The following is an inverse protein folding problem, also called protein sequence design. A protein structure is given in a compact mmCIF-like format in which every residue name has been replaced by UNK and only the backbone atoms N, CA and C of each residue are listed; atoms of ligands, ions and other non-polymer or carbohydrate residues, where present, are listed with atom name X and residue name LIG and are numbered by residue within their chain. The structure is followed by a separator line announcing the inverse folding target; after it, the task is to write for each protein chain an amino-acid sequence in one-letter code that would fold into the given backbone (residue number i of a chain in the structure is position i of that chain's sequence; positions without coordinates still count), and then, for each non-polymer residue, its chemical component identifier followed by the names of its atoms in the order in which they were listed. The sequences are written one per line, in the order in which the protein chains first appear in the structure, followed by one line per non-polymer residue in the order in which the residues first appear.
data_IF_465113665401
#
_entry.id   IF_465113665401
#
_cell.length_a   1.000
_cell.length_b   1.000
_cell.length_c   1.000
_cell.angle_alpha   90.00
_cell.angle_beta   90.00
_cell.angle_gamma   90.00
#
_symmetry.space_group_name_H-M   'P 1'
#
loop_
_entity.id
_entity.type
_entity.pdbx_description
1 polymer ?
#
# COMPACT_ATOMS: atom_id res chain seq x y z
N UNK A 1 -5.79 6.95 24.72
CA UNK A 1 -4.63 5.98 24.55
C UNK A 1 -4.36 6.42 22.96
N UNK A 2 -2.50 6.89 22.74
CA UNK A 2 -2.54 6.74 21.44
C UNK A 2 -3.17 6.12 20.03
N UNK A 3 -3.01 6.49 19.02
CA UNK A 3 -3.76 5.54 18.23
C UNK A 3 -2.53 4.58 17.70
N UNK A 4 -2.75 3.59 17.72
CA UNK A 4 -1.49 2.25 17.39
C UNK A 4 -2.00 2.66 15.41
N UNK A 5 -0.82 2.95 15.11
CA UNK A 5 -1.27 2.94 13.27
C UNK A 5 0.00 2.09 12.97
N UNK A 6 -0.31 1.26 11.91
CA UNK A 6 0.92 0.40 11.08
C UNK A 6 0.81 0.73 9.85
N UNK A 7 1.92 0.93 9.86
CA UNK A 7 2.89 1.64 8.25
C UNK A 7 2.66 0.53 7.18
N UNK A 8 2.19 0.51 6.25
CA UNK A 8 2.12 -0.37 4.99
C UNK A 8 3.12 -0.21 4.03
N UNK A 9 4.30 -0.64 4.14
CA UNK A 9 6.08 0.00 2.99
C UNK A 9 5.72 -1.10 2.45
N UNK A 10 6.90 -0.80 1.29
CA UNK A 10 7.30 -1.37 0.00
C UNK A 10 6.61 -1.55 -0.81
N UNK A 11 7.23 -3.07 -1.56
CA UNK A 11 6.59 -3.27 -2.61
C UNK A 11 6.79 -5.12 -2.42
N UNK A 12 5.43 -5.79 -3.37
CA UNK A 12 5.39 -6.80 -3.75
C UNK A 12 6.23 -7.34 -5.44
N UNK A 13 6.63 -6.40 -6.12
CA UNK A 13 6.73 -6.07 -7.37
C UNK A 13 8.33 -5.85 -7.36
N UNK A 14 8.57 -5.14 -7.08
CA UNK A 14 9.96 -4.87 -7.52
C UNK A 14 10.49 -3.59 -6.49
N UNK A 15 12.36 -3.49 -6.25
CA UNK A 15 12.77 -3.22 -5.18
C UNK A 15 12.21 -1.57 -5.75
N UNK A 16 12.55 -1.33 -6.47
CA UNK A 16 12.67 0.45 -6.99
C UNK A 16 11.14 0.94 -6.54
N UNK A 17 9.92 0.19 -6.74
CA UNK A 17 8.74 0.85 -5.65
C UNK A 17 9.13 0.66 -4.41
N UNK A 18 9.88 -0.02 -3.67
CA UNK A 18 9.92 -0.73 -2.39
C UNK A 18 10.66 0.35 -1.77
N UNK A 19 11.69 1.43 -2.60
CA UNK A 19 12.58 2.39 -2.13
C UNK A 19 11.69 3.53 -2.23
N UNK A 20 10.91 3.78 -3.42
CA UNK A 20 9.81 4.86 -3.43
C UNK A 20 8.97 4.85 -2.32
N UNK A 21 8.14 3.45 -2.02
CA UNK A 21 7.57 3.51 -0.72
C UNK A 21 8.45 3.57 0.45
N UNK A 22 9.49 3.35 0.90
CA UNK A 22 10.45 3.43 2.12
C UNK A 22 10.59 5.02 2.26
N UNK A 23 10.47 5.96 0.81
CA UNK A 23 11.18 7.37 0.68
C UNK A 23 9.78 7.89 2.11
N UNK A 24 8.56 7.94 1.17
CA UNK A 24 7.75 8.69 1.88
C UNK A 24 7.01 8.08 2.71
N UNK A 25 7.72 6.20 3.46
CA UNK A 25 7.23 6.46 4.64
C UNK A 25 7.83 6.93 5.73
N UNK A 26 9.30 6.63 5.58
CA UNK A 26 9.83 7.76 6.45
C UNK A 26 9.65 9.07 6.73
N UNK A 27 10.33 10.17 5.74
CA UNK A 27 9.66 11.10 5.55
C UNK A 27 8.07 11.38 6.56
N UNK A 28 7.20 10.47 6.60
CA UNK A 28 5.84 10.62 7.24
C UNK A 28 5.94 10.41 8.42
N UNK A 29 6.72 9.76 9.25
CA UNK A 29 7.07 9.09 10.78
C UNK A 29 7.49 9.77 11.15
N UNK A 30 8.88 10.51 10.02
CA UNK A 30 9.34 12.08 10.73
C UNK A 30 8.84 13.13 11.23
N UNK A 31 7.25 13.22 9.83
CA UNK A 31 6.52 14.49 9.92
C UNK A 31 5.45 14.39 10.87
N UNK A 32 5.16 13.56 11.12
CA UNK A 32 4.43 13.55 11.82
C UNK A 32 3.94 12.47 13.56
N UNK A 33 5.02 12.49 13.92
CA UNK A 33 5.57 11.69 15.01
C UNK A 33 5.29 12.85 16.05
N UNK A 34 4.08 12.24 17.09
CA UNK A 34 3.50 12.46 18.01
C UNK A 34 2.85 11.70 18.98
N UNK A 35 4.51 11.36 20.33
CA UNK A 35 3.65 10.07 20.73
C UNK A 35 2.35 10.57 21.78
N UNK A 36 2.24 11.26 21.88
CA UNK A 36 0.70 11.51 22.83
C UNK A 36 -0.47 11.27 22.32
N UNK A 37 -0.55 10.77 20.25
CA UNK A 37 -1.18 10.81 19.69
C UNK A 37 -1.35 9.57 18.96
N UNK A 38 -0.45 9.36 18.43
CA UNK A 38 0.29 7.91 17.84
C UNK A 38 1.21 7.39 18.28
N UNK A 39 1.20 6.00 17.98
CA UNK A 39 2.15 4.84 18.01
C UNK A 39 2.39 4.32 16.86
N UNK A 40 3.43 4.11 16.43
CA UNK A 40 3.69 3.34 15.04
C UNK A 40 4.66 1.89 14.72
N UNK A 41 3.53 1.25 14.40
CA UNK A 41 4.60 -0.17 13.74
C UNK A 41 4.72 -0.27 12.60
N UNK A 42 5.78 -0.57 11.68
CA UNK A 42 6.02 -0.75 10.37
C UNK A 42 5.90 -2.36 9.73
N UNK A 43 5.48 -2.22 8.66
CA UNK A 43 5.00 -4.02 8.05
C UNK A 43 5.98 -3.52 6.65
N UNK A 44 7.06 -4.22 6.34
CA UNK A 44 7.69 -3.76 5.23
C UNK A 44 7.30 -5.24 4.61
N UNK A 45 7.17 -5.07 2.67
CA UNK A 45 6.99 -5.97 2.20
C UNK A 45 8.10 -5.82 0.91
N UNK A 46 8.65 -7.06 0.47
CA UNK A 46 9.82 -7.13 -0.24
C UNK A 46 8.74 -8.16 -1.64
N UNK A 47 9.71 -7.76 -2.86
CA UNK A 47 9.17 -8.62 -3.84
C UNK A 47 9.23 -10.57 -3.85
N UNK A 48 9.76 -10.78 -2.73
CA UNK A 48 9.58 -12.00 -2.63
C UNK A 48 8.15 -12.38 -1.75
N UNK A 49 7.30 -11.54 -1.94
CA UNK A 49 5.89 -11.62 -1.07
C UNK A 49 6.68 -12.02 0.04
N UNK A 50 7.50 -11.48 0.95
CA UNK A 50 7.50 -11.84 2.55
C UNK A 50 7.54 -10.58 3.06
N UNK A 51 6.95 -10.29 4.56
CA UNK A 51 6.88 -9.61 5.29
C UNK A 51 7.43 -9.31 6.29
N UNK A 52 8.24 -8.21 6.62
CA UNK A 52 8.99 -7.79 7.69
C UNK A 52 8.55 -6.80 8.57
N UNK A 53 8.75 -6.84 9.94
CA UNK A 53 8.52 -5.95 10.64
C UNK A 53 9.60 -5.17 11.49
N UNK A 54 10.22 -4.38 11.06
CA UNK A 54 11.49 -3.94 11.41
C UNK A 54 10.91 -2.77 12.49
N UNK A 55 11.99 -2.01 13.53
CA UNK A 55 11.69 -0.90 14.12
C UNK A 55 11.81 0.14 13.45
N UNK A 56 12.13 0.24 12.63
CA UNK A 56 12.45 1.25 11.42
C UNK A 56 12.80 1.56 9.95
N UNK A 57 12.74 2.48 9.84
CA UNK A 57 12.83 2.00 8.12
C UNK A 57 14.06 1.83 7.14
N UNK A 58 15.41 2.13 8.20
CA UNK A 58 16.86 1.93 7.59
C UNK A 58 16.67 0.52 6.94
N UNK A 59 17.77 0.69 6.12
CA UNK A 59 17.95 -0.36 4.95
C UNK A 59 18.50 -1.84 6.02
N UNK A 60 19.20 -1.44 6.77
CA UNK A 60 20.05 -2.16 7.83
C UNK A 60 18.73 -2.92 8.46
N UNK A 61 18.28 -2.60 8.77
CA UNK A 61 16.87 -2.51 10.54
C UNK A 61 15.55 -3.65 9.28
N UNK A 62 15.65 -3.26 7.81
CA UNK A 62 15.24 -4.25 7.15
C UNK A 62 15.46 -5.38 6.67
N UNK A 63 16.93 -5.22 6.57
CA UNK A 63 17.44 -6.61 6.63
C UNK A 63 17.53 -7.35 7.41
N UNK A 64 17.79 -7.26 8.73
CA UNK A 64 18.28 -7.78 9.51
C UNK A 64 16.28 -8.46 10.43
N UNK A 65 15.11 -7.40 9.44
CA UNK A 65 13.99 -8.25 9.89
C UNK A 65 13.79 -9.86 9.71
N UNK A 66 13.50 -10.10 10.38
CA UNK A 66 12.75 -11.86 10.41
C UNK A 66 11.64 -11.54 9.08
N UNK A 67 12.38 -12.58 7.97
CA UNK A 67 10.83 -12.40 6.69
C UNK A 67 9.74 -13.24 7.15
N UNK A 68 8.60 -13.02 7.44
CA UNK A 68 7.05 -13.80 7.58
C UNK A 68 6.47 -14.19 6.02
N UNK A 69 6.27 -15.21 6.12
CA UNK A 69 5.29 -15.72 4.85
C UNK A 69 3.88 -14.97 5.18
N UNK A 70 2.79 -14.61 4.27
CA UNK A 70 2.02 -14.04 4.61
C UNK A 70 0.82 -14.51 5.40
N UNK A 71 0.76 -15.81 5.63
CA UNK A 71 0.17 -16.13 6.70
C UNK A 71 0.58 -15.45 8.24
N UNK A 72 1.24 -15.90 8.34
CA UNK A 72 2.42 -15.64 9.28
C UNK A 72 2.23 -14.28 9.58
N UNK A 73 2.26 -13.40 8.64
CA UNK A 73 2.04 -11.81 8.85
C UNK A 73 0.99 -11.35 9.37
N UNK A 74 -0.26 -12.19 8.84
CA UNK A 74 -1.15 -11.69 9.03
C UNK A 74 -1.71 -11.86 10.54
N UNK A 75 -1.09 -13.30 11.00
CA UNK A 75 -1.14 -13.54 12.55
C UNK A 75 -0.59 -12.44 13.34
N UNK A 76 0.43 -12.06 12.45
CA UNK A 76 1.49 -11.13 13.59
C UNK A 76 0.20 -9.67 13.74
N UNK A 77 0.32 -9.14 12.51
CA UNK A 77 -0.51 -8.22 12.50
C UNK A 77 -2.30 -8.06 13.16
N UNK A 78 -3.09 -8.94 13.29
CA UNK A 78 -4.15 -8.85 13.79
C UNK A 78 -3.33 -9.39 15.64
N UNK A 79 -2.44 -9.99 15.60
CA UNK A 79 -1.96 -10.15 17.42
C UNK A 79 -1.51 -8.50 18.21
N UNK A 80 -0.84 -7.55 16.62
CA UNK A 80 -0.49 -6.44 17.18
C UNK A 80 -1.72 -5.55 17.96
N UNK A 81 -2.60 -5.42 17.59
CA UNK A 81 -3.94 -5.04 18.23
C UNK A 81 -3.96 -3.31 17.59
N UNK A 82 -3.26 -3.27 16.28
CA UNK A 82 -3.41 -1.99 15.37
C UNK A 82 -4.68 -1.47 15.57
N UNK A 83 -4.89 -0.25 15.45
CA UNK A 83 -6.24 0.78 15.05
C UNK A 83 -6.22 1.34 13.67
N UNK A 84 -5.36 1.61 12.97
CA UNK A 84 -5.57 1.60 11.58
C UNK A 84 -4.20 1.16 10.94
N UNK A 85 -4.73 0.84 9.12
CA UNK A 85 -3.26 0.98 8.72
C UNK A 85 -3.26 2.22 7.72
N UNK A 86 -1.82 2.30 7.50
CA UNK A 86 -1.69 3.71 6.71
C UNK A 86 -1.22 3.22 5.04
N UNK A 87 -1.68 3.01 4.26
CA UNK A 87 -1.04 2.20 3.16
C UNK A 87 0.18 3.20 2.27
N UNK A 88 1.59 2.82 2.21
CA UNK A 88 2.48 3.78 1.12
C UNK A 88 2.69 2.58 0.54
N UNK A 89 2.15 2.00 -0.20
CA UNK A 89 2.94 1.09 -1.35
C UNK A 89 2.14 1.66 -2.62
N UNK A 90 2.87 1.68 -3.17
CA UNK A 90 3.00 2.36 -4.82
C UNK A 90 2.73 1.23 -6.06
N UNK A 91 3.14 -0.21 -5.59
CA UNK A 91 2.82 -1.01 -6.07
C UNK A 91 1.87 -1.54 -6.52
N UNK A 92 1.02 -2.12 -7.83
CA UNK A 92 -0.86 -2.48 -8.44
C UNK A 92 -0.88 -3.17 -6.64
N UNK A 93 -0.49 -4.42 -6.04
CA UNK A 93 -0.71 -5.28 -5.34
C UNK A 93 -0.50 -4.19 -4.12
N UNK A 94 -0.01 -3.68 -3.62
CA UNK A 94 0.12 -2.95 -2.78
C UNK A 94 -0.69 -1.59 -2.86
N UNK A 95 -1.69 -0.96 -3.97
CA UNK A 95 -2.80 -0.38 -3.61
C UNK A 95 -4.57 -0.79 -3.81
N UNK A 96 -3.88 -2.32 -4.13
CA UNK A 96 -5.70 -3.26 -4.30
C UNK A 96 -5.35 -4.53 -3.19
N UNK A 97 -4.59 -5.35 -3.78
CA UNK A 97 -5.10 -6.64 -3.02
C UNK A 97 -4.57 -6.45 -1.31
N UNK A 98 -3.70 -5.97 -1.06
CA UNK A 98 -2.97 -5.64 0.12
C UNK A 98 -3.97 -4.81 1.07
N UNK A 99 -4.43 -3.55 0.82
CA UNK A 99 -5.95 -2.87 1.24
C UNK A 99 -7.11 -4.05 1.10
N UNK A 100 -7.39 -4.66 0.61
CA UNK A 100 -8.48 -5.50 0.29
C UNK A 100 -8.04 -6.56 1.76
N UNK A 101 -7.25 -6.93 2.09
CA UNK A 101 -6.45 -7.67 2.71
C UNK A 101 -7.32 -7.19 4.53
N UNK A 102 -7.00 -5.84 4.60
CA UNK A 102 -7.44 -4.91 5.59
C UNK A 102 -9.01 -5.17 6.01
N UNK A 103 -9.24 -4.99 4.77
CA UNK A 103 -11.36 -5.06 4.63
C UNK A 103 -11.30 -6.17 5.15
N UNK A 104 -11.10 -7.49 4.40
CA UNK A 104 -10.98 -8.70 5.57
C UNK A 104 -10.93 -8.99 7.02
N UNK A 105 -9.59 -8.18 7.39
CA UNK A 105 -9.81 -8.24 8.72
C UNK A 105 -10.33 -6.95 9.69
N UNK A 106 -11.13 -6.35 8.91
CA UNK A 106 -11.77 -5.56 9.45
C UNK A 106 -11.38 -4.03 10.39
N UNK A 107 -9.86 -3.93 9.67
CA UNK A 107 -9.06 -2.96 10.28
C UNK A 107 -9.17 -1.49 8.96
N UNK A 108 -9.74 -0.81 10.03
CA UNK A 108 -9.40 0.61 8.71
C UNK A 108 -8.18 0.87 8.67
N UNK A 109 -8.64 1.53 7.10
CA UNK A 109 -7.22 2.19 6.35
C UNK A 109 -7.17 3.68 5.83
N UNK A 110 -6.72 4.21 5.24
CA UNK A 110 -6.20 5.41 5.22
C UNK A 110 -6.59 5.55 3.39
N UNK A 111 -6.86 6.28 3.01
CA UNK A 111 -7.01 6.57 1.51
C UNK A 111 -8.56 6.21 1.05
N UNK A 112 -8.22 5.67 -0.52
CA UNK A 112 -9.41 5.01 -1.16
C UNK A 112 -9.22 3.37 -1.19
N UNK A 113 -10.70 3.19 -1.02
CA UNK A 113 -10.90 1.22 -1.09
C UNK A 113 -10.04 0.70 -2.40
N UNK A 114 -9.86 -0.93 -2.36
CA UNK A 114 -8.97 -1.27 -2.96
C UNK A 114 -9.23 -1.61 -4.50
N UNK A 115 -10.83 -1.21 -4.57
CA UNK A 115 -11.86 -1.42 -5.80
C UNK A 115 -11.92 -0.45 -6.11
N UNK A 116 -11.79 0.71 -5.37
CA UNK A 116 -11.41 2.62 -6.00
C UNK A 116 -10.48 2.67 -6.65
N UNK A 117 -9.17 2.17 -6.01
CA UNK A 117 -7.86 1.87 -6.39
C UNK A 117 -7.44 1.21 -7.51
N UNK A 118 -8.16 0.11 -7.88
CA UNK A 118 -8.02 -0.29 -9.14
C UNK A 118 -8.69 -0.17 -10.20
N UNK A 119 -9.91 0.49 -9.72
CA UNK A 119 -10.79 1.15 -11.14
C UNK A 119 -9.72 2.38 -11.24
N UNK A 120 -9.13 3.39 -10.41
CA UNK A 120 -8.52 4.20 -10.71
C UNK A 120 -7.34 4.02 -11.53
N UNK A 121 -6.52 2.53 -11.04
CA UNK A 121 -5.28 2.51 -11.75
C UNK A 121 -5.56 1.96 -13.17
N UNK A 122 -6.47 2.04 -13.85
CA UNK A 122 -6.56 1.58 -15.04
C UNK A 122 -7.84 2.50 -16.42
N UNK A 123 -6.61 3.28 -16.78
CA UNK A 123 -6.95 4.54 -17.57
C UNK A 123 -7.87 4.64 -18.20
N UNK A 124 -8.60 3.68 -19.01
CA UNK A 124 -9.23 3.65 -19.49
C UNK A 124 -10.59 3.15 -19.15
N UNK A 125 -11.20 2.28 -18.31
CA UNK A 125 -12.05 2.59 -16.76
C UNK A 125 -12.36 3.33 -16.41
N UNK A 126 -11.01 3.83 -15.84
CA UNK A 126 -11.31 5.32 -14.84
C UNK A 126 -11.61 6.43 -15.84
N UNK A 127 -11.79 6.92 -16.71
CA UNK A 127 -11.34 7.57 -18.30
C UNK A 127 -13.09 7.89 -18.12
N UNK A 128 -13.78 6.25 -18.51
CA UNK A 128 -15.32 5.53 -19.27
C UNK A 128 -16.19 5.97 -18.09
N UNK A 129 -16.04 5.95 -16.46
CA UNK A 129 -16.46 6.37 -15.07
C UNK A 129 -16.18 8.26 -15.03
N UNK A 130 -15.41 8.76 -15.19
CA UNK A 130 -15.64 10.28 -15.07
C UNK A 130 -16.05 10.97 -16.52
N UNK A 131 -15.98 10.43 -17.81
CA UNK A 131 -16.91 10.82 -18.86
C UNK A 131 -18.49 10.56 -18.80
N UNK A 132 -18.74 9.33 -18.24
CA UNK A 132 -20.25 9.34 -17.45
C UNK A 132 -20.61 10.27 -16.55
N UNK A 133 -19.75 10.76 -16.13
CA UNK A 133 -20.16 11.63 -14.47
C UNK A 133 -20.32 13.11 -15.47
N UNK A 134 -20.25 13.30 -16.58
CA UNK A 134 -19.76 14.71 -17.42
C UNK A 134 -18.69 15.11 -17.05
N UNK A 135 -17.46 14.76 -17.06
CA UNK A 135 -16.49 15.48 -16.99
C UNK A 135 -15.83 15.02 -18.67
N UNK A 136 -14.41 16.57 -18.97
CA UNK A 136 -14.00 15.88 -19.85
C UNK A 136 -12.92 14.89 -19.68
N UNK A 137 -12.93 14.24 -20.71
CA UNK A 137 -11.27 13.28 -20.46
C UNK A 137 -10.72 13.28 -22.17
N UNK A 138 -9.51 13.00 -22.52
CA UNK A 138 -8.44 13.06 -23.66
C UNK A 138 -9.56 11.64 -24.09
N UNK A 139 -9.57 12.06 -25.83
CA UNK A 139 -9.99 10.56 -26.17
C UNK A 139 -8.52 9.84 -26.56
N UNK A 140 -8.87 8.51 -26.82
CA UNK A 140 -7.76 7.55 -26.53
C UNK A 140 -8.31 6.07 -26.89
N UNK A 141 -7.93 5.31 -27.83
CA UNK A 141 -8.27 3.61 -27.82
C UNK A 141 -7.31 2.92 -27.04
N UNK A 142 -7.49 1.48 -26.55
CA UNK A 142 -7.04 0.24 -25.49
C UNK A 142 -6.68 -0.38 -26.65
N UNK A 143 -5.15 -0.50 -27.09
CA UNK A 143 -4.80 -1.54 -27.86
C UNK A 143 -4.46 -2.94 -27.29
N UNK A 144 -4.65 -3.55 -27.84
CA UNK A 144 -4.46 -5.15 -27.25
C UNK A 144 -2.73 -5.83 -28.13
N UNK A 145 -1.63 -6.69 -27.42
CA UNK A 145 -1.05 -7.32 -28.27
C UNK A 145 -1.47 -7.67 -29.83
N UNK A 146 -0.71 -6.71 -30.75
CA UNK A 146 -0.69 -7.34 -32.11
C UNK A 146 -1.61 -5.96 -32.73
N UNK A 147 -2.75 -5.37 -31.52
CA UNK A 147 -3.32 -4.42 -32.53
C UNK A 147 -2.68 -2.97 -32.75
N UNK A 148 -3.13 -1.96 -33.83
CA UNK A 148 -2.71 -1.46 -34.61
C UNK A 148 -3.64 -0.44 -34.04
N UNK A 149 -3.13 1.23 -34.11
CA UNK A 149 -3.65 2.11 -33.69
C UNK A 149 -4.30 2.52 -34.96
N UNK A 150 -5.69 3.34 -34.53
CA UNK A 150 -6.96 3.77 -35.36
C UNK A 150 -6.64 4.85 -36.00
#
# INVERSE_FOLDING_TARGET
MPVHVLHLVGSAVSDGLGDLSRLYARDCLVAVADPERYRFSIAYITPDGRWRFPADLAPESIAAAAPLPPDQAMAHVAALGIDLMLPQMFCRPGMTSYRALFDVLGIPYLGNAAEVMALAAHKARAKAVVAAAGVAVPAGEVLRAGDAPS
#
